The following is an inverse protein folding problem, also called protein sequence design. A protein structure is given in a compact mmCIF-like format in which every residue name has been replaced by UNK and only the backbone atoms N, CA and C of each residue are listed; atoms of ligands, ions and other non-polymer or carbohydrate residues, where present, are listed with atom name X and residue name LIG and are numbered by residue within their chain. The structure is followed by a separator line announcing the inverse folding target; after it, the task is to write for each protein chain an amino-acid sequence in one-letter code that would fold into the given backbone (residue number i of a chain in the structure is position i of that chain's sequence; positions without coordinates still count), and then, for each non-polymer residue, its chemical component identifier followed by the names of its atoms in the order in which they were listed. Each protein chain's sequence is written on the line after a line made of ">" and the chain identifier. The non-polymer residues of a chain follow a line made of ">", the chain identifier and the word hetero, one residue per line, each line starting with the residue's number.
data_IF_565439807573
#
_entry.id   IF_565439807573
#
_cell.length_a   1.000
_cell.length_b   1.000
_cell.length_c   1.000
_cell.angle_alpha   90.00
_cell.angle_beta   90.00
_cell.angle_gamma   90.00
#
_symmetry.space_group_name_H-M   'P 1'
#
loop_
_entity.id
_entity.type
_entity.pdbx_description
1 polymer ?
#
# COMPACT_ATOMS: atom_id res chain seq x y z
N UNK A 1 12.63 -20.62 -0.14
CA UNK A 1 11.61 -19.30 0.53
C UNK A 1 12.71 -18.33 0.18
N UNK A 2 13.88 -18.23 0.32
CA UNK A 2 14.60 -17.08 -0.70
C UNK A 2 13.96 -16.55 -1.50
N UNK A 3 14.24 -17.21 -2.92
CA UNK A 3 13.19 -16.79 -4.11
C UNK A 3 12.16 -15.91 -3.98
N UNK A 4 11.40 -16.61 -3.16
CA UNK A 4 10.34 -15.86 -2.55
C UNK A 4 10.09 -14.35 -2.12
N UNK A 5 11.41 -14.40 -1.16
CA UNK A 5 11.86 -12.95 -0.42
C UNK A 5 11.97 -12.02 -1.30
N UNK A 6 13.41 -12.32 -2.28
CA UNK A 6 13.85 -11.58 -3.18
C UNK A 6 12.79 -11.16 -4.44
N UNK A 7 11.70 -12.04 -4.57
CA UNK A 7 10.87 -11.31 -5.59
C UNK A 7 9.59 -10.16 -5.20
N UNK A 8 9.51 -10.60 -3.49
CA UNK A 8 8.75 -10.18 -2.76
C UNK A 8 9.28 -8.35 -2.94
N UNK A 9 10.36 -8.72 -2.11
CA UNK A 9 11.66 -6.85 -1.62
C UNK A 9 11.92 -6.73 -2.93
N UNK A 10 12.44 -7.03 -4.01
CA UNK A 10 12.86 -6.80 -4.90
C UNK A 10 11.69 -6.00 -6.00
N UNK A 11 10.38 -6.88 -5.81
CA UNK A 11 9.49 -5.91 -6.99
C UNK A 11 8.77 -4.97 -6.01
N UNK A 12 8.12 -5.43 -4.69
CA UNK A 12 7.80 -3.87 -4.00
C UNK A 12 8.64 -2.53 -4.23
N UNK A 13 10.19 -3.11 -3.98
CA UNK A 13 11.16 -2.20 -3.61
C UNK A 13 11.33 -0.67 -5.25
N UNK A 14 11.45 -1.84 -6.28
CA UNK A 14 11.51 -1.36 -7.48
C UNK A 14 10.14 -0.54 -8.18
N UNK A 15 8.72 -0.93 -7.54
CA UNK A 15 7.32 -0.58 -7.68
C UNK A 15 7.43 0.44 -7.95
N UNK A 16 7.73 0.83 -5.86
CA UNK A 16 7.84 2.09 -4.97
C UNK A 16 9.05 3.32 -5.59
N UNK A 17 10.11 2.90 -6.19
CA UNK A 17 11.11 3.99 -6.86
C UNK A 17 10.15 4.35 -8.19
N UNK A 18 9.94 3.33 -9.01
CA UNK A 18 9.59 3.86 -10.14
C UNK A 18 8.15 4.74 -10.50
N UNK A 19 6.74 4.60 -9.25
CA UNK A 19 5.86 5.01 -9.02
C UNK A 19 6.18 6.07 -8.65
N UNK A 20 6.78 6.40 -7.70
CA UNK A 20 7.47 7.79 -6.72
C UNK A 20 7.96 8.52 -7.96
N UNK A 21 8.99 8.21 -8.89
CA UNK A 21 9.91 8.99 -10.04
C UNK A 21 8.68 9.70 -10.87
N UNK A 22 7.59 8.20 -11.25
CA UNK A 22 6.45 8.77 -11.72
C UNK A 22 5.98 10.09 -11.67
N UNK A 23 5.63 9.94 -10.09
CA UNK A 23 4.78 10.75 -9.88
C UNK A 23 5.43 12.31 -9.64
N UNK A 24 6.90 12.29 -9.56
CA UNK A 24 7.86 13.67 -9.20
C UNK A 24 7.94 14.14 -11.14
N UNK A 25 7.69 13.72 -11.66
CA UNK A 25 8.23 14.09 -13.50
C UNK A 25 7.15 14.60 -13.86
N UNK A 26 5.68 13.77 -13.50
CA UNK A 26 4.20 14.45 -13.28
C UNK A 26 3.62 15.14 -12.70
N UNK A 27 4.33 15.54 -11.41
CA UNK A 27 4.02 16.71 -10.86
C UNK A 27 4.87 17.73 -11.35
N UNK A 28 6.45 18.02 -11.80
CA UNK A 28 7.42 18.77 -12.43
C UNK A 28 6.42 19.52 -13.68
N UNK A 29 5.97 18.18 -14.44
CA UNK A 29 5.34 18.77 -15.83
C UNK A 29 3.88 19.89 -15.81
N UNK A 30 3.27 19.09 -14.34
CA UNK A 30 1.72 20.28 -14.13
C UNK A 30 1.99 21.29 -13.39
N UNK A 31 3.36 21.66 -12.95
CA UNK A 31 3.49 22.79 -12.24
C UNK A 31 4.15 23.49 -12.95
N UNK A 32 5.34 22.88 -14.00
CA UNK A 32 5.62 24.25 -15.11
C UNK A 32 4.10 24.66 -15.98
N UNK A 33 3.81 23.89 -16.34
CA UNK A 33 2.37 24.26 -17.42
C UNK A 33 1.70 25.17 -16.76
N UNK A 34 0.96 25.21 -15.76
CA UNK A 34 0.81 26.42 -14.43
C UNK A 34 1.57 27.47 -13.87
N UNK A 35 2.61 27.38 -14.40
CA UNK A 35 3.60 28.62 -14.00
C UNK A 35 3.95 28.39 -12.56
N UNK A 36 3.71 27.04 -11.65
CA UNK A 36 3.99 27.62 -10.40
C UNK A 36 4.92 27.74 -9.86
N UNK A 37 5.35 28.71 -8.79
CA UNK A 37 6.94 29.09 -8.10
C UNK A 37 6.69 27.50 -7.21
N UNK A 38 8.20 27.82 -6.68
CA UNK A 38 9.12 25.92 -6.21
C UNK A 38 9.09 24.93 -6.77
N UNK A 39 8.28 24.99 -8.13
CA UNK A 39 7.85 23.58 -8.61
C UNK A 39 8.89 22.65 -8.71
N UNK A 40 10.17 22.89 -8.81
CA UNK A 40 11.12 21.60 -8.90
C UNK A 40 11.12 21.00 -7.68
N UNK A 41 11.02 22.23 -6.34
CA UNK A 41 10.93 21.52 -4.86
C UNK A 41 9.85 20.90 -5.05
N UNK A 42 8.45 21.26 -5.06
CA UNK A 42 7.51 20.41 -4.83
C UNK A 42 7.07 19.06 -5.68
N UNK A 43 8.25 19.35 -6.71
CA UNK A 43 8.31 17.64 -7.92
C UNK A 43 9.07 16.94 -6.58
N UNK A 44 10.08 17.55 -6.49
CA UNK A 44 11.12 16.99 -5.66
C UNK A 44 10.46 15.81 -4.41
N UNK A 45 10.22 17.53 -3.45
CA UNK A 45 9.48 16.26 -2.44
C UNK A 45 8.56 15.94 -2.12
N UNK A 46 7.45 16.15 -3.13
CA UNK A 46 6.27 14.66 -4.07
C UNK A 46 7.21 13.35 -4.10
N UNK A 47 7.73 13.28 -5.14
CA UNK A 47 8.19 12.31 -5.74
C UNK A 47 9.08 11.50 -4.65
N UNK A 48 10.06 12.44 -3.57
CA UNK A 48 10.64 11.37 -2.71
C UNK A 48 10.00 10.95 -1.94
N UNK A 49 9.41 11.77 -1.09
CA UNK A 49 8.08 11.17 0.10
C UNK A 49 7.43 10.30 -0.45
N UNK A 50 7.20 10.22 -1.31
CA UNK A 50 5.94 9.06 -2.27
C UNK A 50 6.62 7.69 -2.16
N UNK A 51 8.44 7.76 -1.82
CA UNK A 51 8.70 5.93 -1.80
C UNK A 51 7.96 5.49 0.05
N UNK A 52 7.49 6.25 0.65
CA UNK A 52 6.78 5.69 2.08
C UNK A 52 5.43 5.95 1.68
N UNK A 53 4.87 4.65 1.51
CA UNK A 53 3.53 4.12 1.45
C UNK A 53 2.81 4.71 1.97
N UNK A 54 1.41 5.48 1.89
CA UNK A 54 0.16 5.95 2.60
C UNK A 54 0.79 7.28 3.20
N UNK A 55 2.24 7.51 3.69
CA UNK A 55 2.56 8.25 4.74
C UNK A 55 3.21 9.67 3.44
N UNK A 56 3.86 9.00 2.08
CA UNK A 56 4.29 10.38 1.33
C UNK A 56 3.53 10.99 0.79
N UNK A 57 2.28 10.64 0.48
CA UNK A 57 1.46 11.40 0.43
C UNK A 57 1.29 13.15 1.31
N UNK A 58 1.47 12.64 2.61
CA UNK A 58 0.86 14.02 3.04
C UNK A 58 2.22 14.92 3.58
N UNK A 59 3.69 13.86 3.91
CA UNK A 59 4.71 14.38 4.11
C UNK A 59 5.21 15.37 3.07
N UNK A 60 5.01 14.96 1.54
CA UNK A 60 4.94 15.56 0.37
C UNK A 60 3.68 16.13 0.65
N UNK A 61 2.59 16.57 0.18
CA UNK A 61 1.47 16.91 -0.12
C UNK A 61 1.57 18.42 1.04
N UNK A 62 1.67 18.25 2.23
CA UNK A 62 1.01 19.21 3.46
C UNK A 62 2.23 20.64 2.99
N UNK A 63 3.22 20.00 3.08
CA UNK A 63 4.23 21.26 2.76
C UNK A 63 3.95 21.82 1.59
N UNK A 64 4.05 20.80 0.30
CA UNK A 64 4.15 21.34 -0.49
C UNK A 64 2.80 22.48 -1.39
N UNK A 65 1.37 21.82 -0.23
CA UNK A 65 0.43 23.03 0.14
C UNK A 65 0.68 24.40 0.64
N UNK A 66 1.29 24.09 1.37
CA UNK A 66 1.80 25.57 2.49
C UNK A 66 2.35 26.00 1.76
N UNK A 67 3.92 25.84 1.17
CA UNK A 67 4.84 26.58 0.34
C UNK A 67 3.76 27.55 -0.57
N UNK A 68 3.12 27.11 -1.64
CA UNK A 68 2.06 27.23 -2.41
C UNK A 68 1.11 28.35 -1.83
N UNK A 69 0.57 27.84 -0.73
CA UNK A 69 -0.19 29.30 0.37
C UNK A 69 0.32 30.55 0.33
N UNK A 70 1.62 30.37 0.92
CA UNK A 70 1.80 31.35 0.97
C UNK A 70 3.00 32.43 0.06
N UNK A 71 3.32 31.40 -1.02
CA UNK A 71 4.01 32.44 -2.05
C UNK A 71 3.17 32.49 -2.91
N UNK A 72 1.77 31.84 -3.30
CA UNK A 72 0.90 32.35 -4.56
C UNK A 72 -0.10 31.86 -4.13
N UNK A 73 -1.03 32.28 -3.13
CA UNK A 73 -2.38 31.97 -2.64
C UNK A 73 -3.25 31.83 -3.41
N UNK A 74 -3.56 32.82 -4.78
CA UNK A 74 -4.23 32.22 -5.89
C UNK A 74 -4.51 31.24 -6.88
N UNK A 75 -3.26 29.92 -6.80
CA UNK A 75 -2.58 29.27 -7.20
C UNK A 75 -2.81 27.82 -5.64
N UNK A 76 -3.51 28.36 -4.28
CA UNK A 76 -3.57 27.35 -3.34
C UNK A 76 -4.52 26.28 -3.76
N UNK A 77 -5.97 26.37 -4.29
CA UNK A 77 -7.03 25.32 -4.68
C UNK A 77 -6.66 24.42 -5.34
N UNK A 78 -5.94 25.14 -6.70
CA UNK A 78 -5.47 24.30 -8.02
C UNK A 78 -4.51 23.39 -7.52
N UNK A 79 -3.05 23.18 -6.69
CA UNK A 79 -2.51 22.50 -6.39
C UNK A 79 -3.06 21.68 -5.24
N UNK A 80 -3.90 21.83 -4.35
CA UNK A 80 -4.83 20.98 -3.32
C UNK A 80 -5.41 20.01 -4.24
N UNK A 81 -6.26 20.78 -5.40
CA UNK A 81 -7.09 19.39 -6.27
C UNK A 81 -6.00 18.55 -6.80
N UNK A 82 -5.09 19.52 -7.41
CA UNK A 82 -4.32 18.45 -8.18
C UNK A 82 -3.76 17.66 -7.09
N UNK A 83 -2.89 17.84 -5.92
CA UNK A 83 -2.64 16.73 -5.11
C UNK A 83 -3.51 15.76 -4.71
N UNK A 84 -4.56 16.22 -4.32
CA UNK A 84 -5.93 15.01 -4.52
C UNK A 84 -6.04 14.32 -5.84
N UNK A 85 -6.13 14.70 -6.61
CA UNK A 85 -6.42 14.17 -8.00
C UNK A 85 -5.26 13.27 -8.31
N UNK A 86 -3.71 13.26 -8.15
CA UNK A 86 -2.86 12.79 -8.56
C UNK A 86 -2.57 11.27 -7.64
N UNK A 87 -3.09 11.76 -6.27
CA UNK A 87 -3.19 10.34 -5.13
C UNK A 87 -4.10 9.36 -5.89
N UNK A 88 -5.62 10.01 -6.07
CA UNK A 88 -6.28 8.89 -7.16
C UNK A 88 -5.70 8.24 -8.49
N UNK A 89 -5.34 8.73 -8.79
CA UNK A 89 -4.73 8.41 -10.03
C UNK A 89 -3.52 7.26 -9.33
N UNK A 90 -2.55 7.64 -8.86
CA UNK A 90 -1.36 6.85 -7.43
C UNK A 90 -2.43 5.53 -7.21
N UNK A 91 -3.27 5.65 -6.39
CA UNK A 91 -3.87 4.38 -5.63
C UNK A 91 -4.69 3.93 -6.81
N UNK A 92 -5.54 4.39 -7.87
CA UNK A 92 -6.73 3.29 -8.95
C UNK A 92 -5.81 3.23 -9.66
N UNK A 93 -4.63 3.28 -10.23
CA UNK A 93 -4.11 3.58 -11.79
C UNK A 93 -2.79 3.03 -12.01
N UNK A 94 -1.59 4.13 -11.48
CA UNK A 94 -0.17 3.32 -11.04
C UNK A 94 -0.01 2.53 -9.84
N UNK A 95 -0.71 2.16 -8.97
CA UNK A 95 -0.01 1.17 -8.28
C UNK A 95 -0.99 -0.16 -8.72
N UNK A 96 -2.06 -0.20 -9.11
CA UNK A 96 -2.29 -1.44 -9.80
C UNK A 96 -1.20 -1.98 -11.05
N UNK A 97 -0.93 -0.81 -11.63
CA UNK A 97 -0.48 -0.77 -13.10
C UNK A 97 1.24 -1.40 -12.93
N UNK A 98 1.93 -0.78 -11.91
CA UNK A 98 3.11 -1.07 -11.70
C UNK A 98 3.55 -1.69 -10.70
N UNK A 99 2.65 -2.64 -9.61
CA UNK A 99 2.94 -3.25 -8.61
C UNK A 99 2.86 -4.73 -8.97
N UNK A 100 1.88 -4.91 -9.99
CA UNK A 100 2.00 -6.26 -10.44
C UNK A 100 1.48 -7.68 -9.48
N UNK A 101 1.63 -7.36 -8.32
CA UNK A 101 1.47 -7.99 -6.93
C UNK A 101 0.67 -8.19 -6.39
N UNK A 102 -0.13 -8.58 -6.68
CA UNK A 102 -1.64 -8.37 -5.30
C UNK A 102 -1.29 -9.35 -4.41
N UNK A 103 -0.44 -8.61 -3.42
CA UNK A 103 0.09 -9.32 -1.99
C UNK A 103 -0.74 -9.66 -1.54
N UNK A 104 -1.91 -9.74 -1.67
CA UNK A 104 -2.94 -10.42 -1.33
C UNK A 104 -3.06 -10.12 0.39
N UNK A 105 -2.51 -8.89 0.69
CA UNK A 105 -2.43 -8.34 2.08
C UNK A 105 -3.87 -7.48 2.08
N UNK A 106 -4.56 -7.06 2.72
CA UNK A 106 -5.74 -6.51 3.42
C UNK A 106 -5.05 -5.16 3.64
N UNK A 107 -5.66 -4.31 2.87
CA UNK A 107 -4.47 -2.65 3.62
C UNK A 107 -4.26 -2.40 4.91
N UNK A 108 -5.81 -2.75 5.55
CA UNK A 108 -5.07 -2.84 7.02
C UNK A 108 -4.14 -3.76 7.71
N UNK A 109 -3.20 -4.90 6.97
CA UNK A 109 -2.38 -5.13 7.61
C UNK A 109 -1.01 -4.61 6.69
N UNK A 110 -1.07 -3.58 5.76
CA UNK A 110 0.20 -2.61 5.15
C UNK A 110 -0.04 -1.37 6.28
N UNK A 111 -0.91 -1.31 6.81
CA UNK A 111 -0.99 -0.10 7.73
C UNK A 111 -0.31 -0.37 9.54
N UNK A 112 -0.61 -1.89 9.26
CA UNK A 112 -0.26 -2.20 10.60
C UNK A 112 1.37 -2.47 10.32
N UNK A 113 2.17 -3.12 9.54
CA UNK A 113 3.37 -3.06 9.13
C UNK A 113 4.22 -1.64 9.27
N UNK A 114 3.53 -0.86 8.30
CA UNK A 114 3.99 0.34 8.21
C UNK A 114 3.97 1.11 10.01
N UNK A 115 3.06 1.51 10.59
CA UNK A 115 3.27 1.31 11.87
C UNK A 115 4.18 1.14 13.16
N UNK A 116 3.93 -0.61 12.88
CA UNK A 116 4.67 -1.45 13.97
C UNK A 116 6.50 -1.16 13.56
N UNK A 117 6.94 -1.59 12.34
CA UNK A 117 8.13 -1.32 12.43
C UNK A 117 8.85 -0.10 11.71
N UNK A 118 7.63 1.03 11.15
CA UNK A 118 8.15 2.31 11.47
C UNK A 118 8.91 2.75 12.77
N UNK A 119 7.31 2.26 14.01
CA UNK A 119 7.81 2.81 15.31
C UNK A 119 8.98 2.12 15.60
N UNK A 120 9.37 0.81 14.97
CA UNK A 120 11.14 0.29 15.81
C UNK A 120 12.36 0.88 15.00
N UNK A 121 11.77 1.24 13.92
CA UNK A 121 12.98 1.36 13.33
C UNK A 121 13.44 2.67 11.96
N UNK A 122 11.95 3.60 12.62
CA UNK A 122 12.10 4.81 11.84
C UNK A 122 11.23 4.33 10.17
N UNK A 123 12.23 5.72 9.57
CA UNK A 123 11.97 5.94 8.07
C UNK A 123 12.24 4.31 7.12
N UNK A 124 13.49 3.60 7.54
CA UNK A 124 13.50 2.39 6.48
C UNK A 124 12.56 1.21 6.91
N UNK A 125 12.32 1.37 8.16
CA UNK A 125 11.28 0.80 8.97
C UNK A 125 9.81 0.78 8.27
N UNK A 126 8.94 2.24 7.73
CA UNK A 126 8.00 2.13 7.11
C UNK A 126 8.36 1.26 5.56
N UNK A 127 9.23 1.58 4.98
CA UNK A 127 9.54 1.35 3.60
C UNK A 127 9.55 -0.37 3.53
N UNK A 128 10.44 -0.82 4.36
CA UNK A 128 11.06 -2.33 4.58
C UNK A 128 9.86 -3.26 5.21
N UNK A 129 9.32 -2.68 6.07
CA UNK A 129 8.47 -3.13 7.07
C UNK A 129 6.96 -4.11 6.55
N UNK A 130 6.65 -3.40 5.27
CA UNK A 130 5.25 -3.97 4.35
C UNK A 130 5.70 -5.41 3.56
N UNK A 131 7.54 -4.79 2.94
CA UNK A 131 7.67 -6.28 2.23
C UNK A 131 7.95 -7.72 3.26
N UNK A 132 8.98 -7.02 4.55
CA UNK A 132 9.05 -8.50 5.79
C UNK A 132 7.59 -8.51 6.05
N UNK A 133 6.67 -7.52 6.25
CA UNK A 133 5.38 -8.00 6.56
C UNK A 133 4.43 -9.08 6.17
N UNK A 134 4.62 -8.94 4.69
CA UNK A 134 4.34 -9.72 3.52
C UNK A 134 4.59 -10.75 3.80
N UNK A 135 6.05 -11.19 3.88
CA UNK A 135 6.44 -12.61 3.82
C UNK A 135 6.18 -13.44 5.17
N UNK A 136 5.83 -12.68 6.48
CA UNK A 136 5.66 -12.88 7.89
C UNK A 136 3.91 -13.94 7.55
N UNK A 137 3.36 -12.87 7.26
CA UNK A 137 1.86 -13.50 6.62
C UNK A 137 1.79 -14.35 5.50
N UNK A 138 2.47 -14.50 4.34
CA UNK A 138 2.71 -15.75 3.42
C UNK A 138 3.27 -16.52 4.55
N UNK A 139 4.10 -16.62 5.34
CA UNK A 139 4.30 -17.76 5.67
C UNK A 139 3.63 -18.84 6.89
N UNK A 140 3.03 -17.58 7.98
CA UNK A 140 1.95 -18.20 8.86
C UNK A 140 0.39 -18.17 8.15
N UNK A 141 -0.05 -18.06 6.77
CA UNK A 141 -0.98 -18.88 6.20
C UNK A 141 -0.81 -19.65 5.38
N UNK A 142 0.36 -20.48 5.19
CA UNK A 142 1.47 -21.39 4.45
C UNK A 142 0.54 -22.60 5.75
N UNK A 143 1.62 -22.12 6.82
CA UNK A 143 1.44 -22.80 8.19
C UNK A 143 -0.06 -23.39 8.15
N UNK A 144 -0.55 -22.49 8.82
CA UNK A 144 -2.30 -22.41 9.06
C UNK A 144 -2.70 -23.42 7.66
N UNK A 145 -2.89 -23.06 6.66
CA UNK A 145 -3.56 -24.08 5.86
C UNK A 145 -3.35 -25.24 5.85
N UNK A 146 -1.97 -25.71 5.77
CA UNK A 146 -1.37 -26.81 6.01
C UNK A 146 -1.86 -27.65 7.30
N UNK A 147 -1.79 -26.97 8.11
CA UNK A 147 -2.82 -27.76 9.45
C UNK A 147 -3.92 -27.58 9.29
N UNK A 148 -4.42 -26.80 8.65
CA UNK A 148 -6.37 -27.40 7.84
C UNK A 148 -6.23 -28.63 7.26
N UNK A 149 -5.70 -28.80 6.32
CA UNK A 149 -5.48 -29.95 5.49
C UNK A 149 -5.04 -31.18 6.23
N UNK A 150 -4.65 -30.96 6.94
CA UNK A 150 -4.16 -31.96 7.77
C UNK A 150 -5.48 -32.47 8.62
N UNK A 151 -5.84 -31.67 9.28
CA UNK A 151 -7.31 -32.06 9.90
C UNK A 151 -8.64 -31.93 8.99
N UNK A 152 -8.14 -32.20 7.71
CA UNK A 152 -9.75 -32.47 6.75
C UNK A 152 -10.62 -31.24 6.60
N UNK A 153 -10.13 -29.65 6.98
CA UNK A 153 -10.92 -28.54 7.74
C UNK A 153 -10.84 -27.71 5.72
N UNK A 154 -11.89 -27.23 5.64
CA UNK A 154 -11.78 -26.28 4.52
C UNK A 154 -11.09 -25.51 4.53
N UNK A 155 -10.00 -25.15 3.49
CA UNK A 155 -8.79 -23.88 3.64
C UNK A 155 -9.20 -22.24 3.08
N UNK A 156 -11.24 -22.73 2.66
CA UNK A 156 -11.26 -21.10 2.04
C UNK A 156 -12.26 -20.18 3.42
N UNK A 157 -11.71 -19.49 3.29
CA UNK A 157 -12.20 -18.81 4.32
C UNK A 157 -13.95 -18.81 4.43
N UNK A 158 -14.49 -18.20 3.09
CA UNK A 158 -15.75 -18.20 2.87
C UNK A 158 -17.20 -19.48 3.41
N UNK A 159 -16.18 -20.27 3.58
CA UNK A 159 -16.89 -21.54 4.12
C UNK A 159 -17.61 -21.78 5.70
N UNK A 160 -16.42 -20.78 6.38
CA UNK A 160 -16.10 -20.68 7.88
C UNK A 160 -17.28 -19.29 7.79
N UNK A 161 -17.34 -18.29 6.92
CA UNK A 161 -18.48 -17.24 7.11
C UNK A 161 -20.35 -17.84 7.57
N UNK A 162 -20.43 -18.88 6.52
CA UNK A 162 -21.90 -19.76 6.52
C UNK A 162 -21.87 -20.95 7.06
N UNK A 163 -20.94 -20.85 8.08
CA UNK A 163 -21.38 -22.04 9.18
C UNK A 163 -21.71 -21.77 10.56
N UNK A 164 -23.75 -22.33 10.57
CA UNK A 164 -23.97 -22.22 11.50
C UNK A 164 -23.43 -23.08 13.48
N UNK A 165 -23.02 -24.12 12.53
CA UNK A 165 -22.49 -24.95 13.86
C UNK A 165 -20.88 -25.93 13.38
N UNK A 166 -20.53 -26.06 13.94
CA UNK A 166 -19.32 -27.12 13.52
C UNK A 166 -19.20 -28.80 14.70
N UNK A 167 -19.27 -29.24 13.47
CA UNK A 167 -19.32 -31.05 14.60
C UNK A 167 -18.52 -31.35 14.61
N UNK A 168 -17.82 -31.62 16.30
CA UNK A 168 -16.40 -31.66 16.43
C UNK A 168 -16.07 -32.88 16.45
N UNK A 169 -16.83 -33.94 16.45
CA UNK A 169 -16.78 -35.56 16.32
C UNK A 169 -16.82 -36.17 14.76
N UNK A 170 -17.06 -35.40 13.94
CA UNK A 170 -16.69 -36.14 12.28
C UNK A 170 -16.12 -34.66 11.63
N UNK A 171 -15.88 -34.06 11.89
CA UNK A 171 -14.86 -32.51 11.13
C UNK A 171 -15.93 -32.45 10.31
N UNK A 172 -16.70 -32.83 9.98
CA UNK A 172 -18.09 -32.21 8.63
C UNK A 172 -18.29 -31.19 9.30
N UNK A 173 -17.96 -30.27 7.90
CA UNK A 173 -19.09 -28.83 7.99
C UNK A 173 -20.32 -29.03 7.27
N UNK A 174 -21.50 -28.60 8.18
CA UNK A 174 -22.78 -28.41 7.21
C UNK A 174 -22.70 -26.73 6.77
N UNK A 175 -23.52 -26.74 5.62
CA UNK A 175 -24.00 -25.48 5.03
C UNK A 175 -25.42 -25.19 5.52
N UNK A 176 -25.19 -24.03 5.79
CA UNK A 176 -27.55 -23.29 6.07
C UNK A 176 -28.02 -23.78 5.09
N UNK A 177 -29.12 -24.27 5.25
CA UNK A 177 -30.02 -24.87 4.54
C UNK A 177 -30.87 -23.33 4.03
N UNK A 178 -30.51 -22.91 2.92
CA UNK A 178 -31.39 -21.80 2.11
C UNK A 178 -33.47 -22.07 2.35
N UNK A 179 -33.87 -21.25 3.44
CA UNK A 179 -35.40 -20.95 3.27
C UNK A 179 -35.15 -19.99 3.10
#
# INVERSE_FOLDING_TARGET
>A
FARRADKIFGGFLMSMLLISSLLGVITFVFLSIFNFPYKVLIAVLVGVTNVIPYFGPFIGGIPSALIILLQAPSKFWLIVVYLIGIQQVEGYYLAPKVSGIKTGIKSFWVLFAILTFGSAFGLPGMILGVPVFALIYSYAKAKLNKTLEDKNLPTDNLVYAKIDRINLEDKNVFKKKSN
#
